data_IF_291239712034
#
_entry.id   IF_291239712034
#
_cell.length_a   1.000
_cell.length_b   1.000
_cell.length_c   1.000
_cell.angle_alpha   90.00
_cell.angle_beta   90.00
_cell.angle_gamma   90.00
#
_symmetry.space_group_name_H-M   'P 1'
#
loop_
_entity.id
_entity.type
_entity.pdbx_description
1 polymer ?
#
# COMPACT_ATOMS: atom_id res chain seq x y z
N UNK A 1 -3.45 46.53 -46.67
CA UNK A 1 -1.88 45.42 -45.94
C UNK A 1 -2.69 44.84 -44.55
N UNK A 2 -3.59 45.26 -43.58
CA UNK A 2 -3.77 45.02 -42.48
C UNK A 2 -4.78 43.36 -42.48
N UNK A 3 -5.45 43.28 -43.25
CA UNK A 3 -6.11 41.77 -43.29
C UNK A 3 -5.05 40.18 -43.20
N UNK A 4 -4.16 40.40 -43.94
CA UNK A 4 -3.08 39.31 -44.07
C UNK A 4 -2.35 38.82 -42.71
N UNK A 5 -2.08 40.07 -41.71
CA UNK A 5 -2.09 39.97 -40.37
C UNK A 5 -2.90 39.50 -39.63
N UNK A 6 -4.29 39.41 -39.88
CA UNK A 6 -4.69 39.25 -38.61
C UNK A 6 -5.31 37.29 -38.95
N UNK A 7 -5.46 37.03 -40.28
CA UNK A 7 -5.57 35.63 -40.61
C UNK A 7 -4.54 35.17 -40.41
N UNK A 8 -3.05 35.64 -40.54
CA UNK A 8 -1.89 34.96 -40.03
C UNK A 8 -1.82 34.54 -38.71
N UNK A 9 -1.92 35.53 -37.15
CA UNK A 9 -2.81 35.57 -35.88
C UNK A 9 -3.67 34.31 -35.69
N UNK A 10 -4.79 34.38 -36.53
CA UNK A 10 -5.77 33.84 -36.33
C UNK A 10 -5.58 32.29 -36.15
N UNK A 11 -4.70 32.04 -37.50
CA UNK A 11 -4.17 29.96 -37.98
C UNK A 11 -3.24 30.15 -36.99
N UNK A 12 -2.51 30.65 -36.36
CA UNK A 12 -1.56 30.40 -35.58
C UNK A 12 -2.32 30.23 -34.34
N UNK A 13 -3.04 30.70 -33.83
CA UNK A 13 -3.50 30.56 -32.29
C UNK A 13 -4.54 29.35 -32.90
N UNK A 14 -5.39 28.74 -33.52
CA UNK A 14 -6.03 27.81 -34.02
C UNK A 14 -4.95 26.35 -33.95
N UNK A 15 -3.71 26.59 -34.66
CA UNK A 15 -2.46 25.45 -34.40
C UNK A 15 -2.06 25.43 -33.21
N UNK A 16 -2.09 26.52 -32.07
CA UNK A 16 -1.78 26.41 -30.90
C UNK A 16 -2.80 24.85 -30.31
N UNK A 17 -3.85 25.53 -30.43
CA UNK A 17 -4.95 24.45 -29.57
C UNK A 17 -5.28 23.87 -30.29
N UNK A 18 -4.26 22.68 -31.21
CA UNK A 18 -4.28 21.16 -31.87
C UNK A 18 -3.71 20.43 -30.81
N UNK A 19 -2.94 21.07 -30.02
CA UNK A 19 -1.64 20.37 -29.51
C UNK A 19 -2.11 20.10 -27.69
N UNK A 20 -2.98 20.23 -27.25
CA UNK A 20 -3.23 19.64 -26.27
C UNK A 20 -3.59 18.28 -26.05
N UNK A 21 -2.76 17.47 -26.44
CA UNK A 21 -2.78 15.96 -26.03
C UNK A 21 -2.77 15.57 -24.42
N UNK A 22 -3.75 15.72 -23.95
CA UNK A 22 -4.61 15.47 -22.71
C UNK A 22 -4.19 13.73 -22.28
N UNK A 23 -3.24 13.77 -22.01
CA UNK A 23 -2.60 12.21 -20.80
C UNK A 23 -3.84 11.99 -20.37
N UNK A 24 -4.57 11.47 -20.65
CA UNK A 24 -5.65 10.82 -19.76
C UNK A 24 -4.79 10.08 -18.47
N UNK A 25 -5.19 10.45 -17.23
CA UNK A 25 -4.09 9.95 -16.60
C UNK A 25 -5.13 8.76 -15.35
N UNK A 26 -4.90 7.74 -15.56
CA UNK A 26 -5.67 6.65 -14.77
C UNK A 26 -5.41 6.27 -13.47
N UNK A 27 -6.14 5.94 -12.57
CA UNK A 27 -5.89 5.63 -11.26
C UNK A 27 -6.77 4.42 -11.13
N UNK A 28 -5.95 3.52 -10.79
CA UNK A 28 -6.31 1.78 -10.66
C UNK A 28 -6.63 2.03 -8.96
N UNK A 29 -7.16 1.25 -8.51
CA UNK A 29 -7.90 1.16 -7.18
C UNK A 29 -7.74 -0.77 -6.89
N UNK A 30 -6.78 -0.99 -5.91
CA UNK A 30 -7.21 -2.53 -6.11
C UNK A 30 -8.22 -2.74 -5.21
N UNK A 31 -8.40 -4.37 -4.49
CA UNK A 31 -9.45 -4.64 -3.91
C UNK A 31 -8.41 -4.83 -2.08
N UNK A 32 -7.38 -4.75 -2.25
CA UNK A 32 -6.50 -4.36 -1.70
C UNK A 32 -5.98 -2.99 -0.49
N UNK A 33 -7.34 -1.90 -1.42
CA UNK A 33 -7.35 -0.85 -1.37
C UNK A 33 -5.79 -0.15 -1.29
N UNK A 34 -4.88 -0.58 -2.25
CA UNK A 34 -3.76 0.14 -2.65
C UNK A 34 -4.39 0.88 -3.94
N UNK A 35 -3.91 2.44 -4.27
CA UNK A 35 -4.11 3.16 -5.22
C UNK A 35 -2.75 4.00 -6.09
N UNK A 36 -2.82 3.96 -7.60
CA UNK A 36 -1.76 4.50 -8.15
C UNK A 36 -2.02 4.73 -9.31
N UNK A 37 -1.44 5.76 -9.83
CA UNK A 37 -1.82 6.34 -11.57
C UNK A 37 -1.06 5.79 -12.68
N UNK A 38 -1.29 6.23 -13.44
CA UNK A 38 -0.26 5.50 -14.74
C UNK A 38 -1.79 5.65 -16.24
N UNK A 39 -0.98 4.89 -16.83
CA UNK A 39 -1.67 4.66 -18.39
C UNK A 39 -2.11 3.09 -18.37
N UNK A 40 -3.42 2.98 -19.12
CA UNK A 40 -3.73 1.46 -19.45
C UNK A 40 -3.01 1.01 -21.06
N UNK A 41 -2.18 0.19 -20.57
CA UNK A 41 -1.60 -0.01 -21.83
C UNK A 41 -2.29 -1.15 -22.90
N UNK A 42 -3.42 -1.96 -21.79
CA UNK A 42 -4.01 -2.95 -22.66
C UNK A 42 -4.61 -3.74 -21.43
N UNK A 43 -5.90 -3.76 -22.26
CA UNK A 43 -7.11 -5.00 -20.94
C UNK A 43 -7.26 -6.10 -22.09
N UNK A 44 -7.21 -7.26 -21.41
CA UNK A 44 -7.39 -8.58 -21.52
C UNK A 44 -8.60 -8.96 -20.68
N UNK A 45 -9.04 -10.11 -21.06
CA UNK A 45 -10.28 -10.74 -20.30
C UNK A 45 -9.69 -10.67 -18.71
N UNK A 46 -8.89 -11.07 -18.52
CA UNK A 46 -7.99 -11.68 -17.28
C UNK A 46 -7.11 -10.50 -16.25
N UNK A 47 -6.64 -9.67 -17.45
CA UNK A 47 -5.13 -8.84 -17.57
C UNK A 47 -5.44 -7.79 -17.21
N UNK A 48 -5.11 -6.85 -16.75
CA UNK A 48 -4.75 -5.18 -17.09
C UNK A 48 -3.41 -4.92 -17.19
N UNK A 49 -2.65 -4.55 -18.11
CA UNK A 49 -1.45 -4.02 -18.08
C UNK A 49 -1.56 -2.25 -18.63
N UNK A 50 -0.65 -2.14 -17.18
CA UNK A 50 -0.67 -0.82 -16.76
C UNK A 50 0.75 -0.04 -16.72
N UNK A 51 1.08 1.12 -16.94
CA UNK A 51 2.13 1.57 -17.30
C UNK A 51 1.95 2.82 -15.82
N UNK A 52 2.89 2.60 -14.99
CA UNK A 52 3.06 3.38 -13.78
C UNK A 52 4.12 3.88 -13.41
N UNK A 53 4.62 5.19 -12.88
CA UNK A 53 5.99 5.64 -12.68
C UNK A 53 6.23 5.42 -11.11
N UNK A 54 7.20 4.91 -10.88
CA UNK A 54 8.47 4.72 -9.38
C UNK A 54 8.32 6.22 -9.02
N UNK A 55 8.63 6.19 -7.56
CA UNK A 55 8.69 7.63 -6.95
C UNK A 55 9.87 8.28 -7.47
N UNK A 56 10.51 7.34 -8.26
CA UNK A 56 12.13 7.97 -8.85
C UNK A 56 12.15 8.37 -10.02
N UNK A 57 10.86 8.14 -10.96
CA UNK A 57 10.56 8.69 -12.21
C UNK A 57 10.60 7.34 -13.14
N UNK A 58 11.21 6.13 -12.76
CA UNK A 58 11.19 5.13 -13.87
C UNK A 58 10.15 4.34 -13.82
N UNK A 59 9.71 4.40 -15.27
CA UNK A 59 8.77 3.69 -15.51
C UNK A 59 8.46 2.29 -15.14
N UNK A 60 7.75 1.86 -14.72
CA UNK A 60 7.26 0.39 -14.18
C UNK A 60 6.17 0.06 -15.01
N UNK A 61 6.12 -1.14 -15.49
CA UNK A 61 4.99 -2.12 -15.84
C UNK A 61 4.59 -3.26 -15.29
N UNK A 62 2.98 -3.36 -14.83
CA UNK A 62 2.50 -3.74 -14.17
C UNK A 62 1.19 -4.82 -14.48
N UNK A 63 1.44 -6.15 -14.42
CA UNK A 63 0.32 -6.64 -14.98
C UNK A 63 -0.87 -6.98 -13.40
N UNK A 64 -1.77 -6.98 -13.81
CA UNK A 64 -2.86 -7.31 -12.63
C UNK A 64 -3.73 -7.85 -13.10
N UNK A 65 -4.03 -8.59 -12.51
CA UNK A 65 -5.37 -9.68 -12.42
C UNK A 65 -6.93 -8.86 -12.18
N UNK A 66 -7.70 -9.11 -12.92
CA UNK A 66 -9.15 -7.82 -12.75
C UNK A 66 -9.71 -8.53 -11.53
N UNK A 67 -9.71 -9.58 -11.08
CA UNK A 67 -10.50 -9.92 -9.99
C UNK A 67 -9.81 -9.34 -9.06
N UNK A 68 -8.17 -8.84 -9.01
CA UNK A 68 -7.94 -7.76 -7.81
C UNK A 68 -8.16 -6.54 -7.84
N UNK A 69 -8.65 -5.89 -8.82
CA UNK A 69 -8.97 -4.84 -9.09
C UNK A 69 -10.52 -4.37 -8.59
N UNK A 70 -10.42 -3.48 -8.32
CA UNK A 70 -12.30 -2.85 -7.98
C UNK A 70 -12.20 -2.18 -8.94
N UNK A 71 -11.82 -0.95 -9.05
CA UNK A 71 -11.92 -0.15 -10.04
C UNK A 71 -10.88 0.71 -10.85
N UNK A 72 -11.19 1.34 -12.21
CA UNK A 72 -10.30 2.17 -12.64
C UNK A 72 -11.07 3.36 -12.79
N UNK A 73 -10.30 4.38 -12.33
CA UNK A 73 -11.47 5.92 -12.99
C UNK A 73 -10.31 6.43 -13.86
N UNK A 74 -10.32 6.54 -14.81
CA UNK A 74 -10.23 7.76 -16.51
C UNK A 74 -10.69 9.07 -16.42
N UNK A 75 -10.35 10.53 -16.27
CA UNK A 75 -10.65 11.36 -16.74
C UNK A 75 -11.98 11.54 -15.52
N UNK A 76 -12.32 10.99 -14.23
CA UNK A 76 -12.78 11.31 -13.01
C UNK A 76 -13.77 10.02 -13.45
N UNK A 77 -14.34 9.60 -14.71
CA UNK A 77 -15.50 8.30 -14.77
C UNK A 77 -14.98 7.14 -14.84
N UNK A 78 -15.31 6.27 -13.36
CA UNK A 78 -15.07 5.22 -11.97
C UNK A 78 -16.01 4.29 -13.38
N UNK A 79 -15.13 3.21 -13.58
CA UNK A 79 -15.23 1.33 -14.35
C UNK A 79 -15.45 0.92 -12.85
N UNK A 80 -16.42 0.01 -12.45
CA UNK A 80 -16.03 -1.30 -11.70
C UNK A 80 -15.62 -2.07 -12.13
N UNK A 81 -14.84 -3.04 -11.84
CA UNK A 81 -14.27 -4.11 -12.15
C UNK A 81 -14.65 -5.50 -11.61
N UNK A 82 -15.27 -5.43 -10.09
CA UNK A 82 -14.97 -5.80 -9.06
C UNK A 82 -17.05 -6.43 -9.32
N UNK A 83 -16.77 -7.89 -9.42
CA UNK A 83 -18.16 -8.39 -9.69
C UNK A 83 -18.28 -9.54 -8.64
N UNK A 84 -19.74 -9.51 -7.99
CA UNK A 84 -20.24 -10.17 -7.01
C UNK A 84 -20.47 -11.45 -7.36
N UNK A 85 -19.71 -12.64 -7.25
CA UNK A 85 -20.62 -14.11 -7.42
C UNK A 85 -21.54 -14.49 -7.00
N UNK A 86 -22.63 -14.54 -7.91
CA UNK A 86 -23.86 -14.64 -6.98
C UNK A 86 -24.01 -16.27 -5.74
N UNK A 87 -23.37 -16.76 -6.35
CA UNK A 87 -23.36 -18.44 -5.70
C UNK A 87 -22.50 -18.37 -4.42
N UNK A 88 -21.55 -16.94 -3.78
CA UNK A 88 -21.24 -17.15 -2.71
C UNK A 88 -21.54 -15.49 -2.30
N UNK A 89 -22.74 -16.24 -1.07
CA UNK A 89 -23.41 -15.14 0.06
C UNK A 89 -22.55 -14.41 0.75
N UNK A 90 -21.37 -14.63 1.13
CA UNK A 90 -19.95 -13.93 1.72
C UNK A 90 -19.68 -13.09 1.05
N UNK A 91 -19.96 -12.79 -0.11
CA UNK A 91 -19.09 -11.60 -0.62
C UNK A 91 -19.81 -10.40 -0.60
N UNK A 92 -18.83 -8.97 0.22
CA UNK A 92 -19.26 -7.94 -0.38
C UNK A 92 -20.27 -7.60 -1.22
N UNK A 93 -21.09 -6.64 -1.50
CA UNK A 93 -21.53 -5.77 -2.52
C UNK A 93 -20.79 -5.05 -2.48
N UNK A 94 -20.89 -4.04 -3.66
CA UNK A 94 -20.04 -3.20 -4.62
C UNK A 94 -19.52 -2.07 -3.44
N UNK A 95 -20.29 -1.44 -2.66
CA UNK A 95 -20.16 -0.52 -1.79
C UNK A 95 -20.09 -1.13 -0.64
N UNK A 96 -20.19 -1.71 -0.20
CA UNK A 96 -19.40 -2.80 1.01
C UNK A 96 -18.31 -3.27 0.83
N UNK A 97 -17.67 -3.77 -0.34
CA UNK A 97 -16.15 -4.12 -0.51
C UNK A 97 -15.42 -2.39 -0.94
N UNK A 98 -16.33 -1.49 -1.47
CA UNK A 98 -15.49 -0.03 -1.18
C UNK A 98 -15.43 0.34 -0.02
N UNK A 99 -16.22 0.73 1.16
CA UNK A 99 -16.26 0.55 2.54
C UNK A 99 -14.86 -0.22 3.04
N UNK A 100 -14.95 -1.37 2.93
CA UNK A 100 -13.97 -2.50 3.50
C UNK A 100 -12.56 -1.86 2.86
N UNK A 101 -12.22 -1.23 1.77
CA UNK A 101 -11.22 -0.86 1.08
C UNK A 101 -10.66 0.41 1.86
N UNK A 102 -11.70 1.27 2.16
CA UNK A 102 -11.39 2.55 2.87
C UNK A 102 -10.92 2.19 4.52
N UNK A 103 -11.24 1.31 4.95
CA UNK A 103 -11.10 0.41 6.27
C UNK A 103 -9.37 0.13 6.04
N UNK A 104 -9.40 -0.48 5.41
CA UNK A 104 -7.70 -0.69 4.85
C UNK A 104 -7.37 0.08 5.04
N UNK A 105 -7.48 1.38 4.09
CA UNK A 105 -6.78 2.44 4.00
C UNK A 105 -6.38 3.52 5.10
N UNK A 106 -7.69 3.96 5.84
CA UNK A 106 -7.47 4.73 6.58
C UNK A 106 -6.44 3.59 7.90
N UNK A 107 -6.81 2.69 8.06
CA UNK A 107 -5.88 1.83 9.02
C UNK A 107 -4.24 2.04 8.55
N UNK A 108 -4.04 1.86 7.28
CA UNK A 108 -2.57 2.20 7.25
C UNK A 108 -2.17 3.27 7.08
N UNK A 109 -2.94 4.43 6.82
CA UNK A 109 -2.78 5.90 6.85
C UNK A 109 -2.75 5.82 8.49
N UNK A 110 -3.53 5.59 9.41
CA UNK A 110 -3.81 6.05 10.73
C UNK A 110 -3.84 5.35 12.20
N UNK A 111 -3.62 4.06 11.78
CA UNK A 111 -3.18 2.84 12.73
C UNK A 111 -2.20 3.30 13.50
N UNK A 112 -1.68 3.11 15.20
CA UNK A 112 -0.99 3.47 15.13
C UNK A 112 -0.19 1.89 15.95
N UNK A 113 1.23 1.57 15.82
CA UNK A 113 1.79 -0.26 15.98
C UNK A 113 2.98 -0.19 17.32
N UNK A 114 2.91 1.29 18.22
CA UNK A 114 4.33 1.34 19.03
C UNK A 114 4.71 0.01 19.87
N UNK A 115 3.95 -0.64 20.23
CA UNK A 115 3.86 -2.04 21.04
C UNK A 115 4.48 -3.18 20.73
N UNK A 116 4.02 -3.28 19.20
CA UNK A 116 4.64 -4.67 18.68
C UNK A 116 6.09 -3.95 17.73
N UNK A 117 6.34 -3.34 17.42
CA UNK A 117 7.25 -2.29 17.04
C UNK A 117 8.46 -2.29 18.37
N UNK A 118 7.86 -2.20 19.42
CA UNK A 118 9.01 -2.50 20.54
C UNK A 118 9.46 -3.09 20.91
N UNK A 119 8.42 -4.30 21.31
CA UNK A 119 8.97 -6.06 21.53
C UNK A 119 9.33 -6.67 20.23
N UNK A 120 9.21 -6.22 18.54
CA UNK A 120 10.10 -6.98 17.51
C UNK A 120 11.51 -6.84 17.89
N UNK A 121 11.77 -4.96 18.15
CA UNK A 121 13.17 -4.54 18.30
C UNK A 121 13.61 -5.57 19.04
N UNK A 122 13.22 -5.48 20.82
CA UNK A 122 13.72 -5.35 22.00
C UNK A 122 14.11 -7.14 21.71
N UNK A 123 13.07 -8.11 21.44
CA UNK A 123 13.25 -9.26 21.53
C UNK A 123 14.44 -9.90 20.36
N UNK A 124 14.47 -9.13 19.21
CA UNK A 124 15.42 -9.19 18.31
C UNK A 124 17.03 -8.74 18.51
N UNK A 125 16.83 -7.72 19.51
CA UNK A 125 18.31 -7.19 19.61
C UNK A 125 18.73 -8.17 20.67
N UNK A 126 17.67 -8.50 21.58
CA UNK A 126 18.56 -9.73 22.80
C UNK A 126 18.84 -10.93 22.04
N UNK A 127 18.14 -11.26 21.22
CA UNK A 127 18.73 -12.89 20.23
C UNK A 127 19.59 -12.44 18.99
N UNK A 128 20.11 -10.87 19.06
CA UNK A 128 20.94 -10.70 18.49
C UNK A 128 22.37 -10.88 19.19
N UNK A 129 21.95 -10.35 20.12
CA UNK A 129 23.51 -9.51 20.91
C UNK A 129 23.76 -11.54 21.35
N UNK A 130 22.69 -12.36 21.64
CA UNK A 130 23.48 -13.43 22.04
C UNK A 130 24.01 -14.29 20.93
N UNK A 131 23.37 -14.38 19.86
CA UNK A 131 24.28 -15.13 18.54
C UNK A 131 25.37 -14.54 18.22
N UNK A 132 25.10 -13.17 18.19
CA UNK A 132 26.74 -12.67 17.79
C UNK A 132 27.80 -12.46 18.85
N UNK A 133 27.63 -12.72 20.22
CA UNK A 133 28.66 -13.35 20.69
C UNK A 133 29.36 -14.77 21.22
N UNK A 134 28.32 -15.59 20.14
CA UNK A 134 28.60 -16.81 20.40
C UNK A 134 29.71 -16.48 18.44
N UNK A 135 29.87 -15.81 17.81
CA UNK A 135 30.49 -15.56 16.57
C UNK A 135 29.47 -16.99 15.56
N UNK A 136 28.28 -17.03 16.14
CA UNK A 136 27.20 -17.68 15.16
C UNK A 136 26.76 -16.94 14.04
N UNK A 137 27.20 -17.39 12.97
CA UNK A 137 26.83 -16.61 11.72
C UNK A 137 24.59 -16.46 11.47
N UNK A 138 24.46 -17.52 12.85
CA UNK A 138 22.82 -17.27 12.58
C UNK A 138 22.38 -16.10 12.84
N UNK A 139 22.62 -14.97 12.18
CA UNK A 139 21.79 -13.69 12.93
C UNK A 139 20.50 -14.43 11.82
N UNK A 140 19.57 -14.58 12.46
CA UNK A 140 17.92 -15.00 11.89
C UNK A 140 17.81 -13.64 12.70
N UNK A 141 17.65 -12.58 11.51
CA UNK A 141 17.40 -11.39 10.66
C UNK A 141 15.55 -12.30 10.86
N UNK A 142 15.34 -11.88 12.17
CA UNK A 142 13.64 -13.22 11.96
C UNK A 142 12.61 -12.23 11.99
N UNK A 143 12.06 -12.35 10.75
CA UNK A 143 10.47 -12.28 10.50
C UNK A 143 9.79 -12.99 11.39
N UNK A 144 10.76 -13.81 11.76
CA UNK A 144 9.27 -14.81 12.80
C UNK A 144 8.89 -13.95 13.90
N UNK A 145 10.12 -13.45 14.83
CA UNK A 145 9.74 -12.67 16.15
C UNK A 145 8.72 -11.39 15.54
N UNK A 146 9.15 -11.04 14.52
CA UNK A 146 8.58 -10.01 14.32
C UNK A 146 6.65 -10.07 13.60
N UNK A 147 6.93 -11.20 13.48
CA UNK A 147 5.23 -11.70 12.51
C UNK A 147 4.27 -12.05 13.98
N UNK A 148 5.16 -12.47 14.81
CA UNK A 148 4.25 -12.82 15.98
C UNK A 148 4.23 -11.85 16.93
N UNK A 149 5.12 -10.99 17.46
CA UNK A 149 4.85 -9.50 17.84
C UNK A 149 3.85 -8.89 17.41
N UNK A 150 3.68 -8.85 15.87
CA UNK A 150 2.66 -7.75 14.91
C UNK A 150 0.93 -8.82 15.19
N UNK A 151 1.08 -9.79 15.51
CA UNK A 151 -0.10 -10.75 15.64
C UNK A 151 -0.75 -11.21 17.02
N UNK A 152 -0.05 -11.29 17.87
CA UNK A 152 -0.48 -11.45 19.48
C UNK A 152 -1.52 -9.89 19.69
N UNK A 153 -0.96 -8.81 19.25
CA UNK A 153 -1.77 -7.58 19.92
C UNK A 153 -2.85 -7.55 18.94
N UNK A 154 -4.29 -7.44 19.73
CA UNK A 154 -5.93 -7.62 19.82
C UNK A 154 -6.77 -6.28 19.22
N UNK A 155 -6.34 -5.16 19.33
CA UNK A 155 -6.47 -3.47 19.38
C UNK A 155 -6.58 -3.37 17.90
N UNK A 156 -7.16 -3.61 16.95
CA UNK A 156 -7.29 -3.27 15.56
C UNK A 156 -8.71 -2.64 15.55
N UNK A 157 -9.28 -1.83 16.34
CA UNK A 157 -10.67 -1.23 16.18
C UNK A 157 -10.73 0.32 15.65
N UNK A 158 -11.11 0.92 14.82
CA UNK A 158 -11.17 2.33 14.52
C UNK A 158 -11.30 3.24 15.15
N UNK A 159 -11.13 4.16 15.44
CA UNK A 159 -10.46 5.46 16.49
C UNK A 159 -11.67 6.62 15.65
N UNK A 160 -12.87 7.19 16.21
CA UNK A 160 -13.23 8.36 15.83
C UNK A 160 -12.87 8.91 14.99
N UNK A 161 -11.53 9.44 15.91
CA UNK A 161 -10.46 10.60 14.98
C UNK A 161 -10.05 10.12 13.91
N UNK A 162 -9.82 8.73 13.20
CA UNK A 162 -9.24 8.41 12.31
C UNK A 162 -10.07 7.72 11.33
N UNK A 163 -11.27 7.94 11.08
CA UNK A 163 -12.30 7.67 10.16
C UNK A 163 -12.85 8.75 9.61
N UNK A 164 -12.67 8.14 8.54
CA UNK A 164 -13.10 9.76 6.82
C UNK A 164 -14.45 9.86 7.49
N UNK A 165 -15.40 9.43 8.35
CA UNK A 165 -16.71 9.83 8.93
C UNK A 165 -17.23 9.08 9.97
N UNK A 166 -17.47 9.60 11.15
CA UNK A 166 -18.60 9.02 12.04
C UNK A 166 -19.24 7.97 11.37
N UNK A 167 -20.15 8.57 9.99
CA UNK A 167 -21.04 7.34 9.69
C UNK A 167 -20.34 6.05 9.22
N UNK A 168 -19.05 6.16 9.05
CA UNK A 168 -18.62 4.49 7.82
C UNK A 168 -18.36 3.88 9.45
N UNK A 169 -18.37 4.38 10.66
CA UNK A 169 -18.09 3.41 11.39
C UNK A 169 -19.28 2.39 11.86
N UNK A 170 -20.23 2.90 11.41
CA UNK A 170 -21.88 1.80 11.43
C UNK A 170 -21.47 0.50 10.81
N UNK A 171 -20.23 0.64 9.17
CA UNK A 171 -20.55 -0.58 8.83
C UNK A 171 -19.66 -1.37 9.22
N UNK A 172 -20.74 -2.56 9.17
CA UNK A 172 -19.72 -4.26 9.36
C UNK A 172 -18.43 -3.98 7.85
N UNK A 173 -18.67 -3.88 6.95
CA UNK A 173 -17.55 -3.96 6.10
C UNK A 173 -16.30 -2.83 6.73
N UNK A 174 -16.76 -1.49 6.94
CA UNK A 174 -15.67 -1.12 7.06
C UNK A 174 -14.19 -0.97 8.28
N UNK A 175 -15.14 -1.59 9.47
CA UNK A 175 -14.80 -2.15 10.44
C UNK A 175 -13.65 -3.26 10.23
N UNK A 176 -14.34 -4.04 9.38
CA UNK A 176 -13.35 -5.45 9.08
C UNK A 176 -12.07 -4.88 8.06
N UNK A 177 -12.77 -4.77 7.32
CA UNK A 177 -11.45 -3.82 6.34
C UNK A 177 -10.28 -2.94 7.16
N UNK A 178 -10.86 -2.18 8.24
CA UNK A 178 -9.34 -1.71 9.05
C UNK A 178 -8.89 -2.45 10.08
N UNK A 179 -9.91 -3.43 10.60
CA UNK A 179 -8.96 -4.52 11.37
C UNK A 179 -8.02 -5.35 10.85
N UNK A 180 -8.26 -5.68 9.10
CA UNK A 180 -7.10 -5.87 8.46
C UNK A 180 -5.92 -5.64 7.98
N UNK A 181 -6.19 -4.14 7.39
CA UNK A 181 -5.68 -3.28 7.33
C UNK A 181 -4.63 -2.94 8.88
N UNK A 182 -4.74 -2.59 9.63
CA UNK A 182 -4.38 -2.48 11.16
C UNK A 182 -3.54 -3.54 11.44
N UNK A 183 -3.77 -4.94 11.13
CA UNK A 183 -2.99 -6.10 11.36
C UNK A 183 -2.07 -6.04 10.42
N UNK A 184 -2.32 -6.03 9.31
CA UNK A 184 -1.48 -5.82 8.14
C UNK A 184 0.11 -5.00 9.04
N UNK A 185 -0.52 -3.54 8.74
CA UNK A 185 1.02 -2.93 9.52
C UNK A 185 1.30 -2.85 10.67
N UNK A 186 0.85 -3.64 11.26
CA UNK A 186 1.12 -3.92 13.06
C UNK A 186 2.28 -5.43 12.55
N UNK A 187 2.26 -6.23 11.96
CA UNK A 187 3.08 -6.93 11.15
C UNK A 187 4.09 -6.59 9.98
N UNK A 188 4.18 -5.69 9.22
CA UNK A 188 5.12 -5.47 8.79
C UNK A 188 5.95 -4.63 9.64
N UNK A 189 5.26 -3.54 10.18
CA UNK A 189 6.17 -2.85 10.91
C UNK A 189 6.88 -3.37 12.19
N UNK A 190 6.54 -4.27 12.69
CA UNK A 190 7.53 -5.40 13.83
C UNK A 190 8.08 -6.14 12.89
N UNK A 191 8.10 -6.59 12.03
CA UNK A 191 8.96 -7.47 11.25
C UNK A 191 10.14 -6.59 11.07
N UNK A 192 10.08 -5.62 10.08
CA UNK A 192 11.34 -3.91 10.26
C UNK A 192 11.64 -4.06 11.42
N UNK A 193 11.16 -3.72 12.58
CA UNK A 193 12.01 -3.22 13.94
C UNK A 193 12.22 -4.98 14.51
N UNK A 194 12.09 -5.64 13.94
CA UNK A 194 12.56 -7.07 14.34
C UNK A 194 14.30 -7.12 13.65
N UNK A 195 14.31 -7.14 12.36
CA UNK A 195 15.33 -7.07 11.60
C UNK A 195 16.25 -6.13 11.87
N UNK A 196 15.72 -4.66 12.38
CA UNK A 196 16.56 -3.53 12.43
C UNK A 196 17.67 -4.18 14.08
N UNK A 197 16.64 -4.61 15.13
CA UNK A 197 16.64 -5.19 16.52
C UNK A 197 18.08 -6.29 16.15
N UNK A 198 17.78 -7.26 15.12
CA UNK A 198 18.37 -8.29 15.28
C UNK A 198 19.78 -7.73 14.81
N UNK A 199 19.79 -6.72 13.76
CA UNK A 199 21.10 -6.36 13.01
C UNK A 199 21.75 -5.15 13.95
N UNK A 200 20.77 -4.68 15.24
CA UNK A 200 22.09 -4.10 16.01
C UNK A 200 23.03 -4.23 16.94
N UNK A 201 21.74 -5.54 17.68
CA UNK A 201 22.07 -6.75 18.39
C UNK A 201 23.16 -7.69 18.24
N UNK A 202 23.19 -8.20 16.90
CA UNK A 202 24.16 -8.95 16.60
C UNK A 202 25.48 -7.79 16.00
N UNK A 203 25.50 -6.83 16.03
CA UNK A 203 26.91 -6.22 15.62
C UNK A 203 27.75 -5.82 17.02
N UNK A 204 26.53 -5.61 18.16
CA UNK A 204 26.83 -5.50 19.30
C UNK A 204 27.60 -6.78 20.06
N UNK A 205 26.65 -7.84 19.43
CA UNK A 205 27.74 -8.96 20.23
C UNK A 205 28.61 -9.87 19.20
N UNK A 206 28.78 -9.36 18.23
CA UNK A 206 30.11 -9.51 17.52
C UNK A 206 31.53 -8.72 18.59
N UNK A 207 31.06 -7.22 18.39
CA UNK A 207 31.94 -7.00 19.20
C UNK A 207 32.10 -7.57 20.61
N UNK A 208 31.13 -7.60 21.66
CA UNK A 208 31.81 -8.33 22.63
C UNK A 208 32.06 -9.49 22.38
N UNK A 209 32.24 -10.30 21.32
CA UNK A 209 33.31 -11.56 21.35
C UNK A 209 34.35 -11.61 21.07
N UNK A 210 34.64 -10.26 19.51
CA UNK A 210 35.71 -9.89 19.48
C UNK A 210 36.77 -9.18 20.41
N UNK A 211 36.32 -8.45 21.75
CA UNK A 211 36.55 -8.14 22.87
C UNK A 211 37.15 -8.97 23.83
N UNK A 212 36.56 -10.23 23.93
CA UNK A 212 37.34 -11.25 25.03
C UNK A 212 38.73 -12.25 24.18
N UNK A 213 39.83 -11.83 25.34
CA UNK A 213 40.85 -12.10 24.76
C UNK A 213 41.02 -13.86 24.80
#
# INVERSE_FOLDING_TARGET
>A
MRVNHCLRIISFALLCLAYSEGYSQSFILLMGGQSFGGKIISEDEERLKFETKKKNGKIKYVNIWLDQVFSVTTDGKEKIYYKVDSTDEDMYSVEEMRLYIYGQQDARANHKTPLPVIVGFSVSAVLGVFLGSKNSALLVVSPVVGTLAGSSTQNNRPKTKYARNEKVLQSPAYIEGYRKGARGKKIFNSIIASVAGGIAGGVVGLISANSQP
#
